data_IF_267024780769
#
_entry.id   IF_267024780769
#
_cell.length_a   1.000
_cell.length_b   1.000
_cell.length_c   1.000
_cell.angle_alpha   90.00
_cell.angle_beta   90.00
_cell.angle_gamma   90.00
#
_symmetry.space_group_name_H-M   'P 1'
#
loop_
_entity.id
_entity.type
_entity.pdbx_description
1 polymer ?
#
# COMPACT_ATOMS: atom_id res chain seq x y z
N UNK A 1 15.92 -14.55 -4.76
CA UNK A 1 15.01 -15.92 -5.36
C UNK A 1 13.47 -15.28 -5.45
N UNK A 2 12.54 -14.78 -6.14
CA UNK A 2 11.31 -14.43 -5.82
C UNK A 2 10.74 -15.14 -5.35
N UNK A 3 9.74 -15.20 -4.23
CA UNK A 3 9.12 -15.58 -3.69
C UNK A 3 7.84 -16.16 -3.89
N UNK A 4 7.72 -16.87 -4.71
CA UNK A 4 6.23 -16.85 -5.48
C UNK A 4 5.52 -17.50 -4.42
N UNK A 5 4.08 -16.65 -4.47
CA UNK A 5 2.79 -17.03 -3.35
C UNK A 5 2.34 -18.41 -3.68
N UNK A 6 2.85 -19.52 -2.83
CA UNK A 6 2.40 -21.24 -3.14
C UNK A 6 0.83 -21.06 -2.72
N UNK A 7 0.17 -21.97 -3.20
CA UNK A 7 -0.95 -22.80 -2.92
C UNK A 7 -1.32 -22.94 -1.54
N UNK A 8 -0.39 -23.26 -0.73
CA UNK A 8 -0.71 -23.35 0.86
C UNK A 8 -0.41 -21.82 1.04
N UNK A 9 0.35 -20.79 0.62
CA UNK A 9 -0.08 -19.47 1.05
C UNK A 9 -1.25 -18.93 1.10
N UNK A 10 -1.63 -18.99 -0.32
CA UNK A 10 -3.40 -18.55 -0.35
C UNK A 10 -4.52 -18.92 0.48
N UNK A 11 -4.20 -20.53 0.30
CA UNK A 11 -5.25 -21.49 1.20
C UNK A 11 -4.74 -20.97 3.02
N UNK A 12 -3.98 -20.58 3.61
CA UNK A 12 -3.71 -19.91 4.71
C UNK A 12 -4.15 -18.51 4.80
N UNK A 13 -3.96 -18.06 4.07
CA UNK A 13 -4.26 -16.51 3.66
C UNK A 13 -5.76 -16.35 3.64
N UNK A 14 -6.07 -17.05 2.98
CA UNK A 14 -7.69 -17.11 2.49
C UNK A 14 -8.59 -17.89 3.75
N UNK A 15 -7.72 -18.57 5.00
CA UNK A 15 -9.51 -19.28 5.30
C UNK A 15 -10.05 -18.51 6.12
N UNK A 16 -9.55 -17.39 6.78
CA UNK A 16 -10.27 -16.50 7.94
C UNK A 16 -11.11 -15.59 6.92
N UNK A 17 -10.76 -14.57 5.73
CA UNK A 17 -11.08 -14.14 5.14
C UNK A 17 -12.20 -14.81 4.13
N UNK A 18 -12.52 -15.65 4.17
CA UNK A 18 -13.42 -16.67 3.02
C UNK A 18 -13.90 -17.24 4.01
N UNK A 19 -14.50 -17.69 5.14
CA UNK A 19 -15.41 -17.60 6.07
C UNK A 19 -15.84 -16.89 6.47
N UNK A 20 -15.72 -15.54 6.68
CA UNK A 20 -16.69 -14.38 6.80
C UNK A 20 -16.61 -13.69 6.40
N UNK A 21 -16.52 -14.04 4.55
CA UNK A 21 -17.15 -13.38 3.03
C UNK A 21 -17.78 -14.17 2.82
N UNK A 22 -17.84 -15.57 3.61
CA UNK A 22 -19.36 -16.30 2.77
C UNK A 22 -20.63 -16.00 3.12
N UNK A 23 -22.04 -16.38 2.17
CA UNK A 23 -22.94 -15.86 1.83
C UNK A 23 -23.93 -16.23 3.56
N UNK A 24 -23.17 -17.12 4.21
CA UNK A 24 -24.07 -18.02 5.14
C UNK A 24 -23.36 -17.05 6.55
N UNK A 25 -22.37 -16.55 6.61
CA UNK A 25 -21.64 -15.65 7.74
C UNK A 25 -22.67 -14.36 7.40
N UNK A 26 -23.59 -14.82 7.98
CA UNK A 26 -24.36 -12.26 7.77
C UNK A 26 -24.56 -12.05 9.23
N UNK A 27 -24.51 -10.42 9.14
CA UNK A 27 -24.60 -9.74 9.88
C UNK A 27 -24.74 -10.11 11.44
N UNK A 28 -25.55 -10.60 11.42
CA UNK A 28 -26.99 -11.11 12.41
C UNK A 28 -25.98 -11.91 13.45
N UNK A 29 -25.17 -13.16 12.71
CA UNK A 29 -24.53 -14.30 12.99
C UNK A 29 -23.19 -13.08 13.76
N UNK A 30 -22.38 -12.54 13.00
CA UNK A 30 -21.27 -11.84 13.19
C UNK A 30 -22.00 -11.20 14.73
N UNK A 31 -22.89 -10.41 15.08
CA UNK A 31 -23.89 -9.49 15.87
C UNK A 31 -23.69 -10.35 17.06
N UNK A 32 -23.79 -12.06 17.05
CA UNK A 32 -24.17 -12.44 18.30
C UNK A 32 -22.85 -13.14 18.78
N UNK A 33 -21.40 -13.37 18.13
CA UNK A 33 -20.41 -13.38 18.61
C UNK A 33 -19.94 -12.45 19.56
N UNK A 34 -19.30 -12.76 20.65
CA UNK A 34 -18.81 -11.66 21.49
C UNK A 34 -17.86 -10.62 21.22
N UNK A 35 -17.61 -9.20 21.34
CA UNK A 35 -16.92 -8.80 21.23
C UNK A 35 -15.61 -8.89 20.78
N UNK A 36 -14.93 -9.50 21.59
CA UNK A 36 -13.54 -9.79 22.35
C UNK A 36 -12.96 -11.02 20.76
N UNK A 37 -13.77 -11.72 20.18
CA UNK A 37 -13.81 -12.28 19.16
C UNK A 37 -13.83 -12.16 17.97
N UNK A 38 -15.25 -10.95 17.59
CA UNK A 38 -14.59 -9.83 16.39
C UNK A 38 -13.24 -9.36 16.55
N UNK A 39 -13.07 -8.73 17.74
CA UNK A 39 -11.96 -8.10 17.62
C UNK A 39 -10.42 -8.61 17.51
N UNK A 40 -10.64 -9.72 17.73
CA UNK A 40 -9.52 -10.91 17.39
C UNK A 40 -9.37 -11.54 15.98
N UNK A 41 -10.64 -11.67 15.27
CA UNK A 41 -11.08 -11.60 13.51
C UNK A 41 -10.56 -10.19 12.71
N UNK A 42 -10.71 -9.24 13.64
CA UNK A 42 -10.24 -7.95 12.64
C UNK A 42 -8.68 -7.84 12.67
N UNK A 43 -7.86 -8.32 13.96
CA UNK A 43 -6.47 -7.84 14.04
C UNK A 43 -6.12 -9.09 13.13
N UNK A 44 -6.74 -10.04 13.05
CA UNK A 44 -6.32 -11.22 12.18
C UNK A 44 -6.30 -11.09 10.87
N UNK A 45 -7.54 -10.27 10.39
CA UNK A 45 -7.82 -10.37 8.68
C UNK A 45 -6.87 -8.79 8.47
N UNK A 46 -6.41 -7.93 9.62
CA UNK A 46 -5.51 -6.85 8.69
C UNK A 46 -3.68 -7.36 8.94
N UNK A 47 -3.49 -8.59 9.77
CA UNK A 47 -2.45 -9.01 9.79
C UNK A 47 -2.24 -9.83 8.24
N UNK A 48 -3.11 -10.61 8.00
CA UNK A 48 -3.40 -11.22 6.74
C UNK A 48 -3.38 -10.23 5.27
N UNK A 49 -3.94 -9.11 5.26
CA UNK A 49 -3.80 -8.03 4.50
C UNK A 49 -2.49 -7.27 4.98
N UNK A 50 -1.61 -7.04 5.77
CA UNK A 50 -0.23 -6.50 5.70
C UNK A 50 0.56 -7.10 5.20
N UNK A 51 0.58 -8.97 5.29
CA UNK A 51 1.19 -9.51 5.01
C UNK A 51 0.80 -9.69 3.15
N UNK A 52 -0.39 -10.01 3.18
CA UNK A 52 -0.42 -10.06 1.62
C UNK A 52 -0.36 -8.68 0.49
N UNK A 53 -0.40 -7.44 0.87
CA UNK A 53 -0.35 -6.29 0.22
C UNK A 53 0.98 -5.58 0.56
N UNK A 54 2.00 -6.36 1.54
CA UNK A 54 3.50 -5.97 2.25
C UNK A 54 4.08 -6.84 1.39
N UNK A 55 4.10 -8.05 1.25
CA UNK A 55 4.67 -8.77 0.45
C UNK A 55 4.44 -9.53 -0.72
N UNK A 56 3.41 -9.96 -0.86
CA UNK A 56 2.91 -10.59 -2.41
C UNK A 56 2.67 -9.66 -3.47
N UNK A 57 1.83 -8.68 -3.02
CA UNK A 57 0.89 -7.36 -4.03
C UNK A 57 2.30 -6.90 -4.46
N UNK A 58 3.34 -6.62 -3.82
CA UNK A 58 4.60 -5.56 -4.12
C UNK A 58 5.22 -6.05 -5.07
N UNK A 59 5.08 -7.51 -4.86
CA UNK A 59 5.72 -8.32 -5.89
C UNK A 59 5.60 -8.68 -7.29
N UNK A 60 3.91 -7.99 -7.25
CA UNK A 60 3.35 -8.22 -8.71
C UNK A 60 2.39 -9.11 -8.76
N UNK A 61 2.29 -10.28 -7.36
CA UNK A 61 1.50 -11.34 -7.36
C UNK A 61 -0.06 -10.52 -6.85
N UNK A 62 -1.19 -10.84 -7.79
CA UNK A 62 -2.56 -10.36 -7.67
C UNK A 62 -3.22 -11.14 -7.34
N UNK A 63 -4.33 -11.49 -6.65
CA UNK A 63 -5.59 -12.31 -6.41
C UNK A 63 -6.43 -11.92 -5.79
N UNK A 64 -7.27 -11.44 -6.94
CA UNK A 64 -8.61 -10.94 -7.26
C UNK A 64 -9.68 -11.31 -6.17
N UNK A 65 -9.68 -13.12 -5.92
CA UNK A 65 -10.42 -13.36 -5.06
C UNK A 65 -9.90 -13.22 -3.16
N UNK A 66 -8.73 -13.42 -3.56
CA UNK A 66 -8.40 -13.62 -1.89
C UNK A 66 -8.22 -11.62 -1.57
N UNK A 67 -8.06 -10.80 -2.56
CA UNK A 67 -8.47 -9.22 -2.01
C UNK A 67 -9.95 -8.95 -1.79
N UNK A 68 -10.52 -9.75 -2.64
CA UNK A 68 -12.10 -9.72 -2.31
C UNK A 68 -13.26 -10.21 -1.10
N UNK A 69 -12.14 -11.05 -0.75
CA UNK A 69 -12.49 -11.87 0.78
C UNK A 69 -11.77 -10.81 1.80
N UNK A 70 -11.03 -10.58 1.86
CA UNK A 70 -10.21 -9.56 2.55
C UNK A 70 -11.33 -8.24 2.79
N UNK A 71 -11.32 -7.41 1.97
CA UNK A 71 -12.51 -6.41 1.95
C UNK A 71 -13.54 -6.41 2.29
N UNK A 72 -14.35 -7.50 1.82
CA UNK A 72 -15.51 -8.04 2.61
C UNK A 72 -15.60 -8.37 3.50
N UNK A 73 -14.80 -9.17 4.18
CA UNK A 73 -14.91 -9.76 5.77
C UNK A 73 -14.15 -8.01 6.77
N UNK A 74 -13.59 -7.05 6.05
CA UNK A 74 -13.62 -6.17 6.80
C UNK A 74 -14.60 -5.67 7.11
N UNK A 75 -15.11 -5.20 5.62
CA UNK A 75 -16.42 -4.39 5.68
C UNK A 75 -17.45 -4.78 6.60
N UNK A 76 -18.21 -6.05 6.92
CA UNK A 76 -18.84 -6.97 7.49
C UNK A 76 -18.06 -6.80 9.35
N UNK A 77 -17.06 -6.82 9.60
CA UNK A 77 -16.62 -6.45 10.99
C UNK A 77 -16.92 -5.25 11.02
N UNK A 78 -16.87 -4.48 10.31
CA UNK A 78 -16.67 -2.46 10.57
C UNK A 78 -18.19 -2.71 10.34
N UNK A 79 -19.50 -2.79 9.67
CA UNK A 79 -20.96 -2.61 9.84
C UNK A 79 -21.51 -3.61 10.85
N UNK A 80 -20.64 -4.62 11.31
CA UNK A 80 -21.37 -5.28 12.69
C UNK A 80 -20.38 -4.59 13.95
N UNK A 81 -19.65 -3.92 14.27
CA UNK A 81 -19.19 -3.15 15.02
C UNK A 81 -19.71 -1.75 15.04
N UNK A 82 -20.12 -1.26 14.00
CA UNK A 82 -21.09 0.22 14.30
C UNK A 82 -22.65 -0.20 14.42
N UNK A 83 -23.15 -1.53 14.28
CA UNK A 83 -24.36 -1.17 14.22
C UNK A 83 -24.33 -1.93 15.67
N UNK A 84 -23.51 -2.28 16.73
CA UNK A 84 -23.76 -2.96 17.81
C UNK A 84 -23.40 -1.63 18.76
N UNK A 85 -22.93 -0.65 18.42
CA UNK A 85 -22.46 0.54 19.22
C UNK A 85 -20.87 0.47 19.90
N UNK A 86 -20.29 -0.40 19.29
CA UNK A 86 -18.89 -0.24 19.58
C UNK A 86 -17.94 0.63 19.22
N UNK A 87 -17.49 1.25 19.98
CA UNK A 87 -16.96 2.76 19.62
C UNK A 87 -15.26 2.53 19.52
N UNK A 88 -14.79 1.69 18.24
CA UNK A 88 -13.78 1.42 17.73
C UNK A 88 -13.40 2.26 16.30
N UNK A 89 -14.36 2.84 16.75
CA UNK A 89 -14.19 4.18 15.20
C UNK A 89 -12.84 5.12 15.08
N UNK A 90 -12.03 5.30 16.30
CA UNK A 90 -11.09 5.35 16.57
C UNK A 90 -9.93 4.49 16.28
N UNK A 91 -9.96 2.85 15.83
CA UNK A 91 -8.94 1.95 16.05
C UNK A 91 -8.73 1.94 14.27
N UNK A 92 -9.83 2.33 13.58
CA UNK A 92 -9.85 2.22 11.77
C UNK A 92 -8.58 2.93 11.18
N UNK A 93 -7.71 2.42 11.04
CA UNK A 93 -6.66 3.18 10.62
C UNK A 93 -7.13 3.70 9.32
N UNK A 94 -7.05 4.98 9.30
CA UNK A 94 -7.19 6.07 8.28
C UNK A 94 -7.75 5.58 6.40
N UNK A 95 -6.75 4.45 6.19
CA UNK A 95 -6.93 3.76 5.30
C UNK A 95 -7.73 2.69 4.90
N UNK A 96 -8.53 2.26 6.15
CA UNK A 96 -9.88 1.19 6.26
C UNK A 96 -11.16 1.65 6.64
N UNK A 97 -11.41 2.85 6.23
CA UNK A 97 -12.45 3.95 6.43
C UNK A 97 -13.40 3.40 5.58
N UNK A 98 -14.67 2.76 5.19
CA UNK A 98 -15.60 2.77 4.39
C UNK A 98 -16.36 3.76 4.55
N UNK A 99 -17.53 3.95 3.45
CA UNK A 99 -18.06 5.01 3.65
C UNK A 99 -19.86 4.82 4.25
N UNK A 100 -20.44 5.87 4.43
CA UNK A 100 -21.60 5.17 4.87
C UNK A 100 -22.91 4.64 3.86
N UNK A 101 -22.25 4.63 2.62
CA UNK A 101 -22.51 4.26 1.48
C UNK A 101 -22.52 2.61 1.32
N UNK A 102 -21.03 2.41 1.42
CA UNK A 102 -20.90 0.89 1.02
C UNK A 102 -21.54 0.37 2.92
N UNK A 103 -20.94 0.57 3.97
CA UNK A 103 -21.76 0.17 4.93
C UNK A 103 -23.18 0.14 4.44
N UNK A 104 -23.88 1.11 4.35
CA UNK A 104 -25.33 1.19 3.88
C UNK A 104 -25.91 -0.13 3.30
N UNK A 105 -25.05 -0.10 1.76
CA UNK A 105 -25.21 -0.77 0.70
C UNK A 105 -24.91 -2.60 1.58
N UNK A 106 -24.17 -2.83 2.16
CA UNK A 106 -23.89 -4.35 3.33
C UNK A 106 -25.17 -4.49 3.69
N UNK A 107 -25.46 -3.41 4.46
CA UNK A 107 -26.77 -3.38 5.50
C UNK A 107 -28.16 -4.20 4.44
N UNK A 108 -28.11 -3.29 3.22
CA UNK A 108 -29.10 -3.51 2.26
C UNK A 108 -28.94 -5.59 1.44
N UNK A 109 -28.04 -5.28 1.42
CA UNK A 109 -27.13 -6.54 0.90
C UNK A 109 -27.59 -8.07 2.15
N UNK A 110 -27.59 -7.59 3.33
CA UNK A 110 -28.00 -8.55 4.38
C UNK A 110 -29.44 -8.75 5.04
N UNK A 111 -30.44 -7.42 4.28
CA UNK A 111 -31.40 -8.23 4.42
C UNK A 111 -32.32 -9.01 3.38
N UNK A 112 -31.45 -9.69 2.51
CA UNK A 112 -31.41 -10.75 1.61
C UNK A 112 -31.08 -11.95 1.95
N UNK A 113 -30.52 -12.41 3.04
CA UNK A 113 -30.13 -13.26 3.56
C UNK A 113 -31.25 -14.55 3.95
N UNK A 114 -32.47 -14.11 3.95
CA UNK A 114 -33.26 -15.36 3.86
C UNK A 114 -33.64 -15.88 2.59
N UNK A 115 -33.10 -15.31 1.30
CA UNK A 115 -32.86 -16.05 -0.07
C UNK A 115 -31.44 -17.17 0.57
N UNK A 116 -30.83 -16.46 0.93
CA UNK A 116 -29.22 -17.20 1.06
C UNK A 116 -29.86 -18.47 1.68
N UNK A 117 -30.47 -18.14 2.98
CA UNK A 117 -30.42 -19.47 3.65
C UNK A 117 -31.60 -20.65 3.20
N UNK A 118 -32.39 -20.07 2.65
CA UNK A 118 -33.52 -21.19 2.11
C UNK A 118 -33.20 -22.16 1.19
N UNK A 119 -33.71 -23.20 0.55
CA UNK A 119 -33.33 -23.43 -0.38
C UNK A 119 -34.12 -23.34 -1.83
N UNK A 120 -33.74 -23.53 -2.89
CA UNK A 120 -34.84 -23.34 -3.88
C UNK A 120 -36.66 -23.62 -3.80
N UNK A 121 -36.33 -24.65 -3.13
CA UNK A 121 -37.55 -25.29 -3.24
C UNK A 121 -38.64 -24.53 -1.85
N UNK A 122 -37.64 -24.54 -0.47
CA UNK A 122 -38.10 -23.49 0.22
C UNK A 122 -38.13 -22.35 -0.02
N UNK A 123 -37.72 -21.91 -0.82
CA UNK A 123 -38.04 -20.59 -1.35
C UNK A 123 -39.20 -20.24 -2.09
N UNK A 124 -39.56 -20.94 -2.74
CA UNK A 124 -40.64 -21.50 -3.27
C UNK A 124 -42.27 -21.48 -2.51
N UNK A 125 -42.13 -22.15 -1.57
CA UNK A 125 -43.17 -22.80 -0.91
C UNK A 125 -42.96 -21.02 0.26
N UNK A 126 -41.80 -20.38 0.52
CA UNK A 126 -41.82 -19.23 1.12
C UNK A 126 -42.63 -18.28 0.44
N UNK A 127 -42.30 -17.96 -1.04
CA UNK A 127 -42.89 -16.52 -1.68
C UNK A 127 -44.36 -17.06 -2.29
N UNK A 128 -44.82 -18.18 -2.29
CA UNK A 128 -46.23 -18.54 -1.85
C UNK A 128 -47.38 -18.54 -0.95
N UNK A 129 -46.36 -18.41 -0.11
CA UNK A 129 -47.06 -18.66 1.77
C UNK A 129 -47.23 -16.55 2.15
N UNK A 130 -46.73 -16.03 1.63
CA UNK A 130 -46.22 -14.89 2.35
C UNK A 130 -47.89 -14.13 1.83
N UNK A 131 -48.68 -13.72 2.74
CA UNK A 131 -49.98 -12.84 2.59
C UNK A 131 -49.22 -11.49 2.78
N UNK A 132 -49.88 -11.04 1.73
CA UNK A 132 -49.55 -9.44 1.20
C UNK A 132 -49.65 -9.18 -0.08
N UNK A 133 -49.47 -7.74 0.09
CA UNK A 133 -49.08 -7.01 -1.64
C UNK A 133 -48.36 -7.36 -2.37
N UNK A 134 -47.48 -8.22 -2.55
CA UNK A 134 -46.44 -8.61 -3.07
C UNK A 134 -46.33 -10.13 -2.43
N UNK A 135 -47.66 -11.08 -3.28
CA UNK A 135 -46.83 -12.66 -3.81
C UNK A 135 -46.27 -13.34 -4.87
N UNK A 136 -46.09 -14.63 -4.61
CA UNK A 136 -45.69 -15.49 -5.30
C UNK A 136 -44.90 -14.82 -6.27
N UNK A 137 -44.81 -14.84 -7.91
CA UNK A 137 -43.70 -14.61 -8.83
C UNK A 137 -43.45 -13.49 -8.51
N UNK A 138 -44.15 -12.10 -8.53
CA UNK A 138 -44.09 -10.72 -8.14
C UNK A 138 -43.80 -10.22 -7.24
N UNK A 139 -43.54 -11.17 -5.99
CA UNK A 139 -42.67 -10.79 -4.95
C UNK A 139 -41.70 -11.19 -5.52
N UNK A 140 -41.00 -12.52 -6.08
CA UNK A 140 -39.64 -12.22 -6.83
C UNK A 140 -39.19 -11.61 -7.32
N UNK A 141 -39.78 -11.12 -8.90
CA UNK A 141 -39.68 -10.04 -9.32
C UNK A 141 -39.37 -8.73 -8.86
N UNK A 142 -40.73 -8.26 -7.58
CA UNK A 142 -39.95 -7.08 -7.05
C UNK A 142 -38.71 -7.07 -5.90
N UNK A 143 -38.39 -8.42 -5.35
CA UNK A 143 -37.49 -8.44 -4.57
C UNK A 143 -36.00 -8.28 -5.35
N UNK A 144 -36.47 -8.93 -6.11
CA UNK A 144 -34.97 -9.04 -7.57
C UNK A 144 -35.11 -7.02 -7.73
N UNK A 145 -35.59 -6.67 -8.30
CA UNK A 145 -35.92 -5.34 -8.73
C UNK A 145 -35.66 -4.48 -7.73
N UNK A 146 -36.03 -4.38 -6.57
CA UNK A 146 -36.01 -3.14 -6.07
C UNK A 146 -34.57 -3.38 -4.84
N UNK A 147 -34.55 -4.39 -4.98
CA UNK A 147 -33.43 -4.89 -3.87
C UNK A 147 -32.02 -5.41 -4.64
N UNK A 148 -32.41 -5.48 -5.64
CA UNK A 148 -31.19 -6.92 -6.31
C UNK A 148 -30.32 -5.92 -7.63
N UNK A 149 -31.48 -6.01 -8.76
CA UNK A 149 -30.91 -5.22 -10.07
C UNK A 149 -30.51 -4.01 -10.63
N UNK A 150 -31.34 -3.19 -10.10
CA UNK A 150 -30.95 -1.78 -10.36
C UNK A 150 -29.63 -1.04 -9.32
N UNK A 151 -29.30 -1.79 -8.01
CA UNK A 151 -28.57 -1.51 -7.23
C UNK A 151 -27.12 -1.60 -7.81
N UNK A 152 -27.18 -3.18 -8.37
CA UNK A 152 -25.57 -3.74 -8.69
C UNK A 152 -25.07 -2.66 -10.13
N UNK A 153 -26.08 -2.27 -11.07
CA UNK A 153 -25.91 -1.74 -12.14
C UNK A 153 -25.22 -0.08 -11.90
N UNK A 154 -25.87 0.45 -10.65
CA UNK A 154 -25.52 1.56 -10.18
C UNK A 154 -24.35 1.21 -9.34
N UNK A 155 -23.64 0.26 -8.50
CA UNK A 155 -22.31 0.11 -7.74
C UNK A 155 -21.65 -0.19 -8.98
N UNK A 156 -22.11 -0.77 -10.18
CA UNK A 156 -20.53 -0.96 -11.20
C UNK A 156 -20.56 0.50 -11.96
N UNK A 157 -21.28 0.62 -12.15
CA UNK A 157 -21.16 2.77 -12.26
C UNK A 157 -20.47 3.68 -11.41
N UNK A 158 -20.61 3.62 -9.95
CA UNK A 158 -20.34 4.42 -9.07
C UNK A 158 -18.27 4.09 -8.81
N UNK A 159 -17.97 5.11 -9.58
CA UNK A 159 -16.73 5.21 -9.57
C UNK A 159 -15.57 5.06 -7.59
N UNK A 160 -16.88 5.17 -7.09
CA UNK A 160 -16.36 5.57 -5.46
C UNK A 160 -16.81 4.19 -4.58
N UNK A 161 -16.44 3.08 -5.27
CA UNK A 161 -16.57 1.80 -4.90
C UNK A 161 -15.17 1.14 -4.75
N UNK A 162 -14.46 0.47 -4.45
CA UNK A 162 -12.73 -0.14 -4.51
C UNK A 162 -13.67 -1.37 -5.44
N UNK A 163 -12.22 -1.71 -6.42
CA UNK A 163 -12.90 -2.58 -7.42
C UNK A 163 -12.92 -3.99 -6.64
N UNK A 164 -12.47 -4.43 -6.04
CA UNK A 164 -12.27 -5.82 -5.07
C UNK A 164 -13.18 -5.76 -4.67
N UNK A 165 -13.82 -4.80 -3.66
CA UNK A 165 -15.16 -4.84 -3.61
C UNK A 165 -16.44 -4.78 -4.08
N UNK A 166 -15.92 -5.05 -5.67
CA UNK A 166 -17.20 -4.92 -6.48
C UNK A 166 -16.82 -6.00 -6.80
N UNK A 167 -15.94 -6.49 -7.04
CA UNK A 167 -16.03 -8.07 -7.37
C UNK A 167 -16.58 -8.97 -6.27
N UNK A 168 -15.87 -8.48 -4.98
CA UNK A 168 -16.77 -9.16 -3.88
C UNK A 168 -18.69 -9.57 -4.06
N UNK A 169 -18.98 -8.35 -4.02
CA UNK A 169 -20.29 -8.01 -4.41
C UNK A 169 -20.31 -9.12 -5.70
N UNK A 170 -20.27 -8.71 -6.62
CA UNK A 170 -20.32 -9.67 -7.92
C UNK A 170 -20.54 -10.69 -7.82
N UNK A 171 -19.48 -11.62 -6.91
CA UNK A 171 -19.93 -12.77 -6.88
C UNK A 171 -20.97 -13.55 -6.18
N UNK A 172 -21.10 -12.77 -4.84
CA UNK A 172 -22.14 -13.06 -3.81
C UNK A 172 -23.30 -12.94 -4.59
N UNK A 173 -23.52 -12.16 -5.11
CA UNK A 173 -25.26 -11.38 -5.59
C UNK A 173 -25.26 -12.52 -7.12
N UNK A 174 -24.11 -12.78 -7.59
CA UNK A 174 -24.51 -13.57 -8.89
C UNK A 174 -25.14 -14.80 -8.63
N UNK A 175 -24.40 -15.10 -7.53
CA UNK A 175 -24.77 -16.70 -7.00
C UNK A 175 -26.58 -16.48 -6.31
N UNK A 176 -26.60 -15.51 -5.36
CA UNK A 176 -28.06 -15.61 -4.87
C UNK A 176 -29.34 -14.82 -5.80
N UNK A 177 -28.62 -13.98 -7.24
CA UNK A 177 -30.16 -13.80 -8.62
C UNK A 177 -29.73 -15.25 -9.06
N UNK A 178 -28.77 -16.08 -9.47
CA UNK A 178 -29.24 -17.52 -10.03
C UNK A 178 -29.89 -18.45 -9.02
N UNK A 179 -29.75 -18.00 -7.74
CA UNK A 179 -30.59 -18.53 -7.07
C UNK A 179 -32.26 -18.37 -7.12
N UNK A 180 -32.27 -16.60 -7.40
CA UNK A 180 -33.73 -16.34 -7.46
C UNK A 180 -34.16 -16.76 -8.72
N UNK A 181 -33.53 -16.69 -9.90
CA UNK A 181 -33.92 -17.31 -10.86
C UNK A 181 -34.15 -18.20 -11.28
N UNK A 182 -33.85 -19.62 -10.70
CA UNK A 182 -34.10 -20.99 -10.54
C UNK A 182 -34.89 -20.99 -9.71
N UNK A 183 -35.31 -20.64 -8.58
CA UNK A 183 -36.76 -20.30 -7.34
C UNK A 183 -37.88 -19.81 -8.51
N UNK A 184 -37.63 -18.70 -9.43
CA UNK A 184 -38.61 -18.03 -10.40
C UNK A 184 -39.24 -19.24 -11.23
N UNK A 185 -37.83 -19.81 -11.97
CA UNK A 185 -38.79 -20.96 -13.00
C UNK A 185 -39.05 -22.57 -12.38
N UNK A 186 -38.31 -22.47 -11.10
CA UNK A 186 -39.41 -23.57 -10.23
C UNK A 186 -40.94 -23.35 -9.82
N UNK A 187 -40.89 -22.59 -9.58
CA UNK A 187 -41.97 -21.41 -9.11
C UNK A 187 -43.18 -22.00 -10.22
N UNK A 188 -42.50 -21.52 -11.22
CA UNK A 188 -43.69 -21.62 -12.51
C UNK A 188 -44.26 -23.03 -12.87
N UNK A 189 -42.60 -23.64 -13.09
CA UNK A 189 -42.82 -25.30 -13.17
C UNK A 189 -43.66 -26.12 -12.14
N UNK A 190 -43.82 -25.68 -10.79
CA UNK A 190 -44.50 -26.45 -9.90
C UNK A 190 -45.90 -25.69 -9.78
N UNK A 191 -46.22 -24.84 -10.22
CA UNK A 191 -47.65 -23.72 -9.98
C UNK A 191 -47.96 -23.01 -11.17
N UNK A 192 -47.73 -23.37 -12.20
CA UNK A 192 -48.34 -22.95 -13.68
C UNK A 192 -48.19 -21.61 -14.10
N UNK A 193 -48.23 -21.06 -15.05
CA UNK A 193 -48.55 -19.91 -15.61
C UNK A 193 -49.95 -19.58 -15.10
N UNK A 194 -50.81 -20.04 -14.83
CA UNK A 194 -52.15 -19.77 -14.44
C UNK A 194 -52.05 -19.14 -12.92
N UNK A 195 -51.36 -19.72 -12.03
CA UNK A 195 -51.30 -18.72 -10.79
C UNK A 195 -50.14 -17.38 -10.99
N UNK A 196 -49.07 -17.61 -11.88
CA UNK A 196 -48.95 -16.30 -12.28
C UNK A 196 -49.43 -14.96 -12.47
N UNK A 197 -50.82 -15.16 -13.67
CA UNK A 197 -51.42 -14.73 -13.83
C UNK A 197 -52.58 -13.90 -12.72
N UNK A 198 -53.11 -15.18 -11.69
CA UNK A 198 -53.62 -14.66 -10.59
C UNK A 198 -52.82 -13.62 -9.68
N UNK A 199 -51.47 -14.01 -9.78
CA UNK A 199 -50.52 -13.21 -8.80
C UNK A 199 -49.94 -11.81 -9.52
N UNK A 200 -50.36 -11.89 -10.36
CA UNK A 200 -50.26 -10.36 -11.52
C UNK A 200 -51.37 -9.73 -11.30
N UNK A 201 -52.88 -10.22 -11.39
CA UNK A 201 -54.13 -9.84 -11.60
C UNK A 201 -54.64 -9.24 -10.65
N UNK A 202 -54.04 -9.76 -9.46
CA UNK A 202 -54.39 -9.37 -7.84
C UNK A 202 -53.76 -8.24 -7.46
N UNK A 203 -52.65 -8.11 -7.99
CA UNK A 203 -51.78 -6.35 -7.65
C UNK A 203 -52.55 -5.74 -8.68
N UNK A 204 -53.06 -5.71 -9.77
CA UNK A 204 -53.41 -5.06 -10.69
C UNK A 204 -54.65 -4.10 -10.26
N UNK A 205 -55.67 -5.72 -9.43
CA UNK A 205 -56.83 -5.16 -9.05
C UNK A 205 -56.88 -4.19 -7.64
N UNK A 206 -55.81 -4.31 -7.11
CA UNK A 206 -55.24 -3.92 -5.60
C UNK A 206 -54.77 -2.27 -6.19
N UNK A 207 -54.16 -2.49 -6.77
CA UNK A 207 -53.84 -1.31 -7.64
C UNK A 207 -54.57 -0.24 -7.96
N UNK A 208 -55.54 -0.83 -8.31
CA UNK A 208 -56.76 0.28 -9.00
C UNK A 208 -57.83 0.84 -7.52
N UNK A 209 -58.11 -0.49 -6.73
CA UNK A 209 -58.51 0.31 -5.68
C UNK A 209 -57.95 1.01 -5.04
N UNK A 210 -56.36 1.38 -4.73
CA UNK A 210 -55.85 2.25 -4.23
C UNK A 210 -55.92 3.58 -4.93
N UNK A 211 -55.95 3.70 -6.18
CA UNK A 211 -56.13 5.13 -7.03
C UNK A 211 -57.69 5.52 -6.69
N UNK A 212 -58.56 4.72 -6.77
CA UNK A 212 -59.57 5.02 -6.03
C UNK A 212 -59.92 5.34 -4.69
N UNK A 213 -59.25 5.39 -4.20
CA UNK A 213 -59.23 5.71 -2.34
C UNK A 213 -58.75 7.27 -2.35
N UNK A 214 -57.42 7.41 -3.17
CA UNK A 214 -57.17 8.32 -3.40
C UNK A 214 -57.57 9.49 -3.86
N UNK A 215 -58.36 9.37 -5.39
CA UNK A 215 -59.46 10.59 -6.10
C UNK A 215 -60.30 10.33 -5.21
N UNK A 216 -61.36 9.78 -4.20
CA UNK A 216 -62.34 9.68 -3.21
C UNK A 216 -61.33 10.64 -2.02
N UNK A 217 -60.61 10.40 -1.40
CA UNK A 217 -59.70 11.73 -0.29
C UNK A 217 -59.88 12.89 -0.87
N UNK A 218 -59.21 13.20 -1.88
CA UNK A 218 -59.06 14.27 -3.11
C UNK A 218 -60.77 15.03 -3.19
N UNK A 219 -61.53 14.33 -3.80
CA UNK A 219 -62.77 14.99 -3.95
C UNK A 219 -63.31 15.06 -2.41
N UNK A 220 -63.77 14.13 -1.45
CA UNK A 220 -64.29 14.86 -0.14
C UNK A 220 -63.16 15.45 0.28
N UNK A 221 -62.00 16.65 0.46
CA UNK A 221 -60.96 17.79 0.22
C UNK A 221 -61.67 18.72 -0.27
N UNK A 222 -62.14 18.49 -1.73
CA UNK A 222 -62.15 19.61 -2.63
C UNK A 222 -64.10 20.07 -2.06
N UNK A 223 -65.13 19.17 -2.17
CA UNK A 223 -66.63 19.15 -1.27
C UNK A 223 -65.96 20.34 -0.30
N UNK A 224 -65.61 19.61 0.82
CA UNK A 224 -64.97 20.39 2.31
C UNK A 224 -64.76 21.71 1.63
N UNK A 225 -63.71 21.86 0.86
CA UNK A 225 -63.39 23.24 0.22
C UNK A 225 -64.76 23.89 -0.37
N UNK A 226 -65.40 23.26 -1.31
CA UNK A 226 -66.36 24.12 -1.80
C UNK A 226 -67.57 24.43 -0.82
N UNK A 227 -68.01 23.41 0.18
CA UNK A 227 -68.77 24.04 0.93
C UNK A 227 -68.72 25.01 1.95
N UNK A 228 -67.20 25.14 2.69
CA UNK A 228 -67.12 26.33 3.04
C UNK A 228 -67.12 27.66 2.15
N UNK A 229 -66.83 27.76 0.75
CA UNK A 229 -67.17 28.50 -0.04
C UNK A 229 -68.30 28.88 -0.40
N UNK A 230 -69.40 28.39 0.13
CA UNK A 230 -70.93 28.48 -0.44
C UNK A 230 -72.07 28.92 0.71
N UNK A 231 -71.56 28.87 1.96
CA UNK A 231 -71.72 29.93 3.25
C UNK A 231 -72.21 31.44 2.78
N UNK A 232 -72.07 32.14 1.79
CA UNK A 232 -71.82 33.78 1.68
C UNK A 232 -73.34 34.19 1.79
N UNK A 233 -73.75 34.42 2.95
CA UNK A 233 -74.94 35.19 3.15
C UNK A 233 -74.66 35.68 4.72
N UNK A 234 -73.49 35.20 5.48
CA UNK A 234 -72.69 36.05 6.45
C UNK A 234 -71.71 36.76 6.07
N UNK A 235 -71.68 36.84 4.62
CA UNK A 235 -70.38 37.34 4.23
C UNK A 235 -70.68 38.88 4.06
N UNK A 236 -71.51 39.79 4.45
CA UNK A 236 -71.59 41.03 4.47
C UNK A 236 -71.46 41.53 5.79
N UNK A 237 -71.60 40.62 6.91
CA UNK A 237 -70.76 41.33 8.49
C UNK A 237 -69.77 40.56 8.56
N UNK A 238 -69.38 39.43 8.05
CA UNK A 238 -67.70 39.31 8.29
C UNK A 238 -66.89 40.02 7.11
N UNK A 239 -67.74 40.93 6.10
CA UNK A 239 -66.88 41.72 5.74
C UNK A 239 -66.47 43.14 6.35
N UNK A 240 -67.35 43.51 7.20
CA UNK A 240 -67.07 44.98 7.66
C UNK A 240 -66.09 44.11 9.14
N UNK A 241 -66.59 43.26 9.37
CA UNK A 241 -65.01 42.78 10.61
C UNK A 241 -63.40 41.92 9.57
N UNK A 242 -63.19 42.11 8.71
CA UNK A 242 -62.27 41.55 7.84
C UNK A 242 -61.72 42.78 7.28
N UNK A 243 -62.46 44.03 7.40
CA UNK A 243 -62.23 45.18 6.86
C UNK A 243 -61.49 46.27 7.86
N UNK A 244 -62.03 45.64 9.20
CA UNK A 244 -61.28 45.70 10.15
C UNK A 244 -60.19 45.32 10.77
N UNK A 245 -59.75 43.77 10.55
CA UNK A 245 -58.63 43.01 10.57
C UNK A 245 -57.75 43.57 9.28
N UNK A 246 -58.14 43.84 8.13
CA UNK A 246 -57.34 44.50 7.31
C UNK A 246 -56.93 45.73 7.53
N UNK A 247 -57.36 46.74 7.97
CA UNK A 247 -56.77 47.81 8.62
C UNK A 247 -55.91 47.71 9.67
N UNK A 248 -55.80 46.66 10.62
CA UNK A 248 -54.93 46.07 11.72
C UNK A 248 -53.80 45.37 11.10
N UNK A 249 -53.97 44.69 9.68
CA UNK A 249 -53.20 43.69 9.64
C UNK A 249 -52.60 44.26 8.24
N UNK A 250 -52.85 45.38 8.25
CA UNK A 250 -51.94 47.20 7.31
C UNK A 250 -51.07 47.18 8.04
N UNK A 251 -51.56 48.36 9.58
CA UNK A 251 -50.43 48.84 10.48
C UNK A 251 -49.67 47.82 10.56
N UNK A 252 -49.65 45.79 10.99
CA UNK A 252 -48.78 44.99 10.84
C UNK A 252 -48.11 44.37 9.89
N UNK A 253 -48.40 45.15 8.39
CA UNK A 253 -47.67 45.32 7.68
C UNK A 253 -46.73 46.26 7.30
N UNK A 254 -47.08 47.58 7.83
CA UNK A 254 -46.10 48.62 8.05
C UNK A 254 -45.18 48.12 9.33
N UNK A 255 -45.37 47.77 10.08
CA UNK A 255 -44.68 46.97 11.56
C UNK A 255 -44.04 45.83 10.85
N UNK A 256 -44.41 45.12 9.86
CA UNK A 256 -43.66 43.93 9.23
C UNK A 256 -42.77 44.81 8.24
N UNK A 257 -43.05 45.74 7.41
CA UNK A 257 -42.07 46.26 6.31
C UNK A 257 -40.77 47.27 7.18
N UNK A 258 -41.13 47.60 8.75
CA UNK A 258 -39.85 47.82 9.28
C UNK A 258 -38.75 46.97 10.04
N UNK A 259 -39.55 45.71 9.80
CA UNK A 259 -39.04 44.25 10.04
C UNK A 259 -38.17 43.75 8.81
N UNK A 260 -39.12 43.91 7.91
CA UNK A 260 -38.36 43.45 6.22
C UNK A 260 -37.04 44.55 6.91
N UNK A 261 -36.50 45.83 6.51
CA UNK A 261 -36.04 46.89 6.84
C UNK A 261 -34.87 46.39 7.70
N UNK A 262 -35.53 46.38 8.68
CA UNK A 262 -34.39 45.40 10.07
C UNK A 262 -33.66 44.18 9.65
N UNK A 263 -34.33 43.12 8.33
CA UNK A 263 -34.03 41.81 8.09
C UNK A 263 -32.69 42.31 6.67
N UNK A 264 -33.02 43.38 5.93
CA UNK A 264 -32.33 43.89 5.09
C UNK A 264 -31.18 44.42 5.51
N UNK A 265 -31.31 44.76 6.36
CA UNK A 265 -30.09 45.65 6.68
C UNK A 265 -29.49 44.45 7.49
N UNK A 266 -29.55 43.28 8.66
CA UNK A 266 -28.48 42.42 8.73
C UNK A 266 -28.18 41.77 7.45
N UNK A 267 -28.97 41.37 6.54
CA UNK A 267 -28.60 40.87 5.24
C UNK A 267 -27.22 41.40 4.53
N UNK A 268 -27.42 42.81 4.57
CA UNK A 268 -26.50 43.71 4.11
C UNK A 268 -25.44 43.83 5.12
N UNK A 269 -25.36 43.44 6.18
CA UNK A 269 -24.77 43.55 7.30
C UNK A 269 -23.55 42.05 6.82
N UNK A 270 -24.61 40.75 7.34
CA UNK A 270 -24.32 39.28 6.29
C UNK A 270 -23.12 39.39 5.38
N UNK A 271 -23.55 40.21 4.47
CA UNK A 271 -22.73 39.99 2.88
C UNK A 271 -21.29 41.15 2.72
N UNK A 272 -20.97 41.82 3.32
CA UNK A 272 -20.48 43.00 4.28
C UNK A 272 -19.14 42.17 5.07
N UNK A 273 -19.90 41.22 5.68
CA UNK A 273 -19.02 40.10 6.42
C UNK A 273 -18.19 39.29 5.34
N UNK A 274 -19.43 38.74 4.61
CA UNK A 274 -18.98 37.57 3.86
C UNK A 274 -17.88 38.41 2.73
N UNK A 275 -18.14 39.42 2.27
CA UNK A 275 -16.74 39.80 1.19
C UNK A 275 -15.44 40.30 2.25
N UNK A 276 -15.70 40.70 3.87
CA UNK A 276 -14.85 40.62 4.31
C UNK A 276 -13.67 39.63 4.76
N UNK A 277 -14.35 38.60 4.75
CA UNK A 277 -13.81 37.06 4.91
C UNK A 277 -12.93 36.41 4.14
N UNK A 278 -13.77 37.52 2.75
CA UNK A 278 -13.14 36.82 1.50
C UNK A 278 -12.15 37.16 0.87
N UNK A 279 -11.97 38.84 1.13
CA UNK A 279 -10.24 39.55 1.26
C UNK A 279 -9.02 39.00 1.98
N UNK A 280 -9.52 38.35 3.35
CA UNK A 280 -8.85 38.09 3.99
C UNK A 280 -8.18 36.47 3.59
N UNK A 281 -9.66 35.74 3.17
CA UNK A 281 -9.03 34.71 2.18
C UNK A 281 -7.98 34.91 0.84
N UNK A 282 -8.53 35.58 0.18
CA UNK A 282 -7.43 35.74 -0.96
C UNK A 282 -6.04 36.60 -0.54
N UNK A 283 -5.81 37.35 0.64
CA UNK A 283 -5.09 37.93 1.27
C UNK A 283 -4.31 36.47 1.85
N UNK A 284 -4.62 35.23 2.29
CA UNK A 284 -4.15 34.07 2.48
C UNK A 284 -3.01 33.48 1.61
N UNK A 285 -4.78 33.62 0.83
CA UNK A 285 -4.17 32.47 -0.56
C UNK A 285 -2.73 33.19 -1.58
N UNK A 286 -2.69 34.75 -1.52
CA UNK A 286 -1.65 35.63 -2.33
C UNK A 286 -0.42 34.93 -1.74
N UNK A 287 -0.23 35.09 0.21
CA UNK A 287 0.58 34.70 0.97
C UNK A 287 1.04 33.13 0.81
N UNK A 288 0.14 32.16 0.88
CA UNK A 288 0.72 30.86 0.70
C UNK A 288 1.13 30.55 -0.52
N UNK A 289 0.90 31.61 -1.83
CA UNK A 289 1.23 31.15 -3.49
C UNK A 289 2.70 32.15 -3.48
N UNK A 290 3.16 33.07 -2.20
CA UNK A 290 4.29 33.43 -2.65
C UNK A 290 5.27 32.60 -1.47
N UNK A 291 4.64 32.30 -0.40
CA UNK A 291 5.57 31.16 0.53
C UNK A 291 5.99 29.87 -0.79
N UNK A 292 4.98 29.60 -1.36
CA UNK A 292 4.80 28.10 -2.30
C UNK A 292 6.30 28.36 -2.81
N UNK A 293 6.04 29.86 -3.67
CA UNK A 293 7.07 30.51 -4.88
C UNK A 293 8.56 30.40 -4.27
N UNK A 294 8.74 30.78 -2.81
CA UNK A 294 9.58 30.99 -2.47
C UNK A 294 10.70 29.10 -1.77
N UNK A 295 9.75 28.45 -1.24
CA UNK A 295 10.10 27.05 -1.06
C UNK A 295 11.16 26.48 -2.11
N UNK A 296 10.03 27.07 -3.84
CA UNK A 296 10.24 25.97 -4.93
C UNK A 296 11.39 26.63 -5.48
N UNK A 297 12.01 28.03 -4.71
CA UNK A 297 12.96 28.33 -5.02
C UNK A 297 14.19 28.10 -4.32
N UNK A 298 13.67 27.71 -3.33
CA UNK A 298 15.03 26.99 -1.92
C UNK A 298 15.32 25.92 -2.63
N UNK A 299 14.54 25.07 -3.49
CA UNK A 299 14.69 24.05 -4.06
C UNK A 299 15.64 23.49 -4.85
N UNK A 300 15.08 24.69 -6.08
CA UNK A 300 15.90 25.23 -7.26
C UNK A 300 17.61 24.99 -6.82
N UNK A 301 17.71 25.71 -6.02
CA UNK A 301 19.14 26.46 -5.40
C UNK A 301 19.93 25.58 -4.70
N UNK A 302 19.01 24.49 -3.74
CA UNK A 302 19.51 22.91 -3.06
C UNK A 302 19.73 21.85 -4.31
N UNK A 303 19.29 21.82 -5.68
CA UNK A 303 19.30 20.74 -6.41
C UNK A 303 20.55 21.19 -7.24
N UNK A 304 20.99 22.58 -7.32
CA UNK A 304 21.85 23.02 -8.22
C UNK A 304 23.12 22.88 -7.12
N UNK A 305 23.36 23.31 -5.70
CA UNK A 305 24.15 23.01 -5.22
C UNK A 305 24.66 21.48 -5.01
N UNK A 306 23.96 20.77 -5.33
CA UNK A 306 23.63 19.08 -5.17
C UNK A 306 24.27 18.80 -6.00
N UNK A 307 24.32 19.27 -7.13
CA UNK A 307 24.43 19.10 -8.79
C UNK A 307 26.13 19.70 -8.59
N UNK A 308 26.39 20.52 -8.16
CA UNK A 308 28.12 21.61 -8.08
C UNK A 308 28.84 20.22 -6.95
N UNK A 309 28.25 20.42 -6.12
CA UNK A 309 29.11 19.31 -4.86
C UNK A 309 29.69 17.92 -5.43
N UNK A 310 28.55 16.99 -6.12
CA UNK A 310 28.19 15.52 -6.84
C UNK A 310 29.89 16.10 -8.20
N UNK A 311 29.59 17.21 -8.87
CA UNK A 311 30.68 17.01 -9.99
C UNK A 311 32.55 17.21 -9.18
N UNK A 312 31.85 18.12 -7.99
CA UNK A 312 33.31 18.86 -7.54
C UNK A 312 33.95 17.21 -7.25
N UNK A 313 33.06 16.54 -6.27
CA UNK A 313 33.32 15.04 -5.88
C UNK A 313 33.87 14.28 -6.69
N UNK A 314 33.19 13.97 -8.12
CA UNK A 314 34.11 13.42 -9.17
C UNK A 314 35.36 13.69 -10.11
N UNK A 315 35.23 15.02 -9.77
CA UNK A 315 36.56 15.33 -10.28
C UNK A 315 38.07 15.68 -9.57
N UNK A 316 37.97 15.69 -8.14
CA UNK A 316 38.47 14.69 -6.35
C UNK A 316 38.63 13.64 -6.88
N UNK A 317 37.93 12.56 -7.16
CA UNK A 317 37.99 11.59 -7.10
C UNK A 317 38.67 11.20 -8.57
N UNK A 318 38.46 11.55 -9.56
CA UNK A 318 39.61 11.59 -10.74
C UNK A 318 41.06 12.17 -10.28
N UNK A 319 40.99 13.00 -9.91
CA UNK A 319 42.61 13.71 -9.48
C UNK A 319 43.23 12.42 -8.61
N UNK A 320 42.60 12.21 -7.75
CA UNK A 320 43.23 10.81 -6.96
C UNK A 320 43.62 9.53 -7.41
N UNK A 321 42.91 9.08 -8.70
CA UNK A 321 42.88 7.63 -9.43
C UNK A 321 44.23 8.12 -10.28
N UNK A 322 44.68 9.44 -10.69
CA UNK A 322 45.32 9.73 -11.65
C UNK A 322 46.62 10.15 -10.95
N UNK A 323 46.30 10.74 -9.99
CA UNK A 323 47.54 10.80 -8.37
C UNK A 323 48.20 9.41 -8.34
N UNK A 324 47.33 8.61 -7.66
CA UNK A 324 47.59 7.06 -7.48
C UNK A 324 48.01 6.33 -8.73
N UNK A 325 47.68 6.39 -9.93
CA UNK A 325 48.17 5.85 -11.00
C UNK A 325 49.87 6.39 -11.02
N UNK A 326 49.96 7.28 -11.37
CA UNK A 326 51.31 8.17 -11.36
C UNK A 326 52.44 7.71 -10.48
N UNK A 327 52.22 7.14 -9.05
CA UNK A 327 52.82 7.10 -8.15
C UNK A 327 52.92 5.33 -8.16
N UNK A 328 52.24 4.81 -8.90
CA UNK A 328 51.96 3.33 -8.86
C UNK A 328 53.29 3.14 -10.14
N UNK A 329 53.26 4.00 -11.39
CA UNK A 329 54.72 3.91 -12.43
C UNK A 329 55.69 4.55 -12.08
N UNK A 330 55.55 5.23 -10.98
CA UNK A 330 56.90 5.88 -10.49
C UNK A 330 57.61 4.49 -9.88
N UNK A 331 56.80 3.58 -9.03
CA UNK A 331 57.46 2.66 -8.39
C UNK A 331 57.63 1.44 -8.90
N UNK A 332 56.95 1.28 -9.96
CA UNK A 332 57.49 0.16 -11.15
C UNK A 332 58.77 0.60 -11.52
N UNK A 333 58.76 1.80 -12.16
CA UNK A 333 60.39 2.48 -12.82
C UNK A 333 61.66 2.12 -11.96
N UNK A 334 61.39 2.86 -10.76
CA UNK A 334 62.27 2.53 -9.36
C UNK A 334 62.55 1.11 -9.20
N UNK A 335 61.71 0.14 -9.49
CA UNK A 335 61.65 -1.85 -9.11
C UNK A 335 62.27 -2.34 -9.78
N UNK A 336 62.15 -1.38 -11.72
CA UNK A 336 62.83 -1.94 -12.46
C UNK A 336 64.39 -1.36 -12.87
N UNK A 337 64.41 -0.19 -12.27
CA UNK A 337 65.80 0.75 -12.43
C UNK A 337 66.59 -0.74 -11.70
N UNK A 338 66.22 -0.73 -10.34
CA UNK A 338 67.04 -1.63 -9.07
C UNK A 338 66.91 -2.80 -9.54
N UNK A 339 66.27 -3.50 -10.04
CA UNK A 339 66.47 -4.89 -10.84
C UNK A 339 67.53 -5.03 -11.70
N UNK A 340 67.90 -3.60 -13.23
CA UNK A 340 68.29 -3.91 -13.79
C UNK A 340 69.97 -3.73 -13.07
N UNK A 341 69.80 -2.47 -11.91
CA UNK A 341 71.58 -2.63 -11.26
C UNK A 341 71.37 -4.08 -10.40
N UNK A 342 70.79 -4.76 -9.63
CA UNK A 342 71.04 -5.71 -9.56
C UNK A 342 71.44 -7.16 -10.30
N UNK A 343 70.81 -6.95 -11.64
CA UNK A 343 71.34 -7.90 -12.76
C UNK A 343 72.88 -7.59 -12.70
N UNK A 344 73.20 -6.36 -13.28
CA UNK A 344 75.00 -6.04 -13.26
C UNK A 344 75.57 -7.16 -12.43
N UNK A 345 75.10 -6.13 -10.86
CA UNK A 345 75.75 -6.74 -9.91
C UNK A 345 76.08 -8.26 -9.84
N UNK A 346 74.87 -9.12 -10.16
CA UNK A 346 75.33 -10.44 -10.51
C UNK A 346 75.82 -10.68 -11.52
N UNK A 347 76.10 -10.02 -12.41
CA UNK A 347 77.16 -10.33 -13.78
C UNK A 347 78.10 -9.97 -13.28
N UNK A 348 78.79 -9.25 -12.49
CA UNK A 348 79.69 -8.33 -11.75
C UNK A 348 80.69 -9.13 -11.02
N UNK A 349 79.79 -10.01 -9.86
CA UNK A 349 80.12 -11.55 -9.32
C UNK A 349 80.45 -12.35 -9.58
N UNK A 350 79.41 -12.60 -10.77
CA UNK A 350 79.79 -13.74 -11.43
C UNK A 350 81.56 -13.62 -12.46
N UNK A 351 81.46 -12.62 -13.12
CA UNK A 351 83.00 -12.16 -13.51
C UNK A 351 83.87 -12.48 -12.11
N UNK A 352 83.88 -11.98 -11.07
CA UNK A 352 84.60 -11.75 -10.30
C UNK A 352 85.43 -13.31 -9.84
N UNK A 353 84.08 -14.29 -9.85
CA UNK A 353 83.73 -15.69 -8.93
C UNK A 353 84.93 -16.43 -10.17
N UNK A 354 84.64 -15.66 -11.46
CA UNK A 354 85.60 -16.53 -12.50
C UNK A 354 86.68 -16.10 -12.65
N UNK A 355 87.09 -14.81 -12.13
CA UNK A 355 88.65 -14.47 -12.25
C UNK A 355 89.14 -14.95 -10.36
N UNK A 356 88.51 -15.24 -9.90
CA UNK A 356 89.06 -16.36 -8.51
C UNK A 356 89.42 -17.47 -8.72
N UNK A 357 88.42 -18.26 -9.39
CA UNK A 357 88.48 -19.66 -10.39
C UNK A 357 89.39 -19.88 -11.13
N UNK A 358 90.38 -18.22 -11.41
CA UNK A 358 91.07 -18.54 -12.56
C UNK A 358 92.26 -18.56 -12.03
N UNK A 359 92.56 -17.65 -10.94
CA UNK A 359 94.13 -17.37 -9.77
C UNK A 359 93.82 -18.88 -9.11
N UNK A 360 92.87 -19.61 -8.38
CA UNK A 360 92.56 -20.41 -7.74
C UNK A 360 93.43 -21.29 -8.54
N UNK A 361 93.04 -21.86 -9.78
CA UNK A 361 94.30 -22.64 -10.74
C UNK A 361 95.40 -22.45 -10.77
N UNK A 362 95.34 -21.34 -11.31
CA UNK A 362 96.97 -20.66 -11.29
C UNK A 362 97.94 -20.98 -10.41
N UNK A 363 96.91 -20.90 -8.60
CA UNK A 363 97.62 -20.78 -7.59
C UNK A 363 97.97 -22.46 -7.33
N UNK A 364 97.20 -23.15 -7.74
CA UNK A 364 97.31 -24.86 -7.84
C UNK A 364 98.47 -24.96 -8.39
N UNK A 365 98.39 -24.61 -10.02
CA UNK A 365 99.65 -25.19 -10.79
C UNK A 365 101.14 -24.83 -10.07
N UNK A 366 101.23 -23.58 -9.44
CA UNK A 366 102.36 -23.10 -8.84
C UNK A 366 102.40 -23.76 -7.92
N UNK A 367 101.39 -24.14 -6.88
CA UNK A 367 101.67 -25.49 -5.95
C UNK A 367 101.70 -26.84 -6.33
N UNK A 368 101.54 -26.86 -7.34
CA UNK A 368 102.35 -28.52 -7.91
C UNK A 368 103.22 -28.38 -8.22
N UNK A 369 104.02 -27.06 -8.97
CA UNK A 369 105.16 -26.78 -9.81
C UNK A 369 106.20 -27.01 -8.10
N UNK A 370 106.16 -26.06 -7.11
CA UNK A 370 106.80 -25.93 -5.80
C UNK A 370 106.75 -27.57 -5.53
N UNK A 371 105.74 -28.23 -5.12
CA UNK A 371 105.85 -29.45 -4.63
C UNK A 371 106.72 -30.61 -5.93
N UNK A 372 106.91 -30.46 -6.71
CA UNK A 372 107.40 -31.22 -7.75
C UNK A 372 108.79 -30.81 -7.40
N UNK A 373 109.27 -29.56 -7.65
CA UNK A 373 110.63 -29.26 -6.96
C UNK A 373 111.26 -29.56 -6.44
N UNK A 374 110.31 -29.68 -4.50
CA UNK A 374 110.76 -29.82 -3.51
C UNK A 374 110.98 -31.55 -3.97
N UNK A 375 110.03 -32.42 -4.29
CA UNK A 375 110.08 -33.86 -4.52
C UNK A 375 111.34 -33.98 -5.11
N UNK A 376 112.22 -32.99 -6.22
CA UNK A 376 112.93 -32.82 -7.13
C UNK A 376 114.19 -32.61 -6.06
N UNK A 377 114.16 -31.87 -5.19
CA UNK A 377 115.06 -31.42 -3.98
C UNK A 377 115.26 -32.74 -3.05
N UNK A 378 114.34 -33.21 -2.88
CA UNK A 378 114.72 -34.16 -1.55
C UNK A 378 114.76 -34.91 -2.26
N UNK A 379 114.97 -35.44 -3.25
CA UNK A 379 115.75 -36.31 -4.15
C UNK A 379 117.06 -36.00 -4.51
N UNK A 380 117.24 -34.55 -4.28
CA UNK A 380 118.63 -34.79 -4.06
C UNK A 380 119.57 -34.43 -3.02
N UNK A 381 118.61 -33.81 -1.73
CA UNK A 381 119.04 -33.77 -0.37
C UNK A 381 118.95 -35.25 0.41
N UNK A 382 118.60 -36.47 -0.27
CA UNK A 382 119.06 -37.61 0.27
C UNK A 382 120.74 -38.61 -0.31
N UNK A 383 121.78 -37.51 -0.42
CA UNK A 383 122.82 -37.84 -0.53
C UNK A 383 123.69 -37.67 0.39
N UNK A 384 123.45 -36.07 1.21
CA UNK A 384 124.42 -35.69 1.75
C UNK A 384 124.09 -35.21 3.32
N UNK A 385 124.75 -35.80 4.41
CA UNK A 385 124.94 -35.38 5.68
C UNK A 385 123.42 -36.01 6.74
N UNK A 386 123.87 -37.16 6.99
CA UNK A 386 124.90 -37.25 8.32
C UNK A 386 125.29 -35.97 9.14
N UNK A 387 125.16 -36.57 10.34
CA UNK A 387 124.79 -35.85 11.85
C UNK A 387 124.92 -34.40 11.95
N UNK A 388 124.23 -33.73 13.09
CA UNK A 388 123.50 -34.35 13.93
C UNK A 388 123.69 -32.93 15.20
N UNK A 389 122.79 -32.83 16.44
CA UNK A 389 122.27 -32.07 17.33
C UNK A 389 121.60 -30.96 17.78
N UNK A 390 120.92 -30.90 18.67
CA UNK A 390 120.52 -30.04 19.63
C UNK A 390 120.39 -28.58 19.15
N UNK A 391 119.34 -27.91 19.63
CA UNK A 391 118.57 -27.99 20.99
C UNK A 391 117.58 -26.77 21.24
N UNK A 392 116.64 -27.20 22.69
CA UNK A 392 116.07 -25.81 22.97
C UNK A 392 115.13 -24.38 22.34
N UNK A 393 114.41 -23.62 22.68
CA UNK A 393 113.28 -24.15 23.56
C UNK A 393 112.39 -22.41 23.62
N UNK A 394 111.18 -22.47 23.85
CA UNK A 394 110.42 -21.31 24.20
C UNK A 394 109.66 -20.98 22.84
N UNK A 395 108.88 -19.80 23.21
CA UNK A 395 107.50 -19.46 23.65
C UNK A 395 106.62 -18.79 22.87
N UNK A 396 105.14 -19.33 22.91
CA UNK A 396 104.20 -18.30 23.77
C UNK A 396 103.45 -17.27 22.74
N UNK A 397 102.78 -17.20 22.46
CA UNK A 397 101.74 -15.82 22.44
C UNK A 397 101.50 -14.98 21.85
N UNK A 398 100.41 -14.54 20.85
CA UNK A 398 99.92 -13.45 20.64
C UNK A 398 98.18 -13.77 19.31
N UNK A 399 97.36 -13.57 20.22
CA UNK A 399 96.35 -12.69 20.61
C UNK A 399 96.21 -11.91 18.77
N UNK A 400 95.22 -11.10 18.08
CA UNK A 400 94.25 -10.65 18.46
C UNK A 400 93.06 -10.92 17.72
N UNK A 401 91.52 -11.34 18.19
CA UNK A 401 90.53 -10.58 18.77
C UNK A 401 90.09 -9.20 18.20
N UNK A 402 87.98 -9.36 17.61
CA UNK A 402 87.14 -8.47 17.30
C UNK A 402 87.80 -7.01 16.37
N UNK A 403 86.57 -6.96 15.50
CA UNK A 403 85.27 -6.48 15.85
C UNK A 403 84.61 -6.49 15.05
N UNK A 404 82.65 -6.83 14.86
CA UNK A 404 81.72 -6.31 15.63
C UNK A 404 81.15 -5.15 14.81
N UNK A 405 80.20 -5.43 14.28
CA UNK A 405 79.17 -4.40 13.68
C UNK A 405 79.30 -3.40 12.56
N UNK A 406 78.02 -3.63 11.57
CA UNK A 406 76.78 -3.26 11.53
C UNK A 406 76.14 -4.06 10.33
#
# INVERSE_FOLDING_TARGET
MKDRMRIEDLERLNALPKEISKPDMDLEQLKRLPEYRRRQWWDEILRIGEEYYGRYYLEGETNEFLEANISMAKLKLVVCFVDNGESTLEQFSKGDRFSEDEMGFLRGFEELVVIGRLSVDELVDYFKRVKGKERGLVKIAFDAVNRGYNVMDEIVRRREIPGDLANAFKRVYGERVKKMEETARKYIEKYGLPAVEEDISSILAESEKGRERIIESINQSLSGLEARLKGREEVKEEKERLEGILRSLEREVVKNEAEKGALSSRLGEFEDEKRGVWKVYEKLESAWSESIGEIEGRRKALDEQERELKEAAERQKAELKEAAMRAFEDELGNINTLREELEKKEEELKNEREGLEYEKRGIRIRKERVRRAIRKNQGYFRGWRGEAICNERCCEDSGVELHRKI
#
